data_IF_391167277424
#
_entry.id   IF_391167277424
#
_cell.length_a   1.000
_cell.length_b   1.000
_cell.length_c   1.000
_cell.angle_alpha   90.00
_cell.angle_beta   90.00
_cell.angle_gamma   90.00
#
_symmetry.space_group_name_H-M   'P 1'
#
loop_
_entity.id
_entity.type
_entity.pdbx_description
1 polymer ?
#
# COMPACT_ATOMS: atom_id res chain seq x y z
N UNK A 1 1.33 -23.81 -14.47
CA UNK A 1 2.02 -24.48 -13.42
C UNK A 1 0.80 -23.92 -12.37
N UNK A 2 -0.03 -25.08 -11.88
CA UNK A 2 -1.31 -24.85 -10.78
C UNK A 2 -0.66 -25.35 -9.35
N UNK A 3 -0.38 -24.22 -8.65
CA UNK A 3 -0.13 -24.71 -6.96
C UNK A 3 -1.89 -24.71 -6.16
N UNK A 4 -1.34 -25.32 -5.09
CA UNK A 4 -2.24 -25.14 -3.94
C UNK A 4 -1.68 -23.99 -2.80
N UNK A 5 -2.61 -22.58 -2.77
CA UNK A 5 -2.19 -21.88 -1.39
C UNK A 5 -3.29 -22.37 -0.21
N UNK A 6 -3.50 -23.13 -0.12
CA UNK A 6 -4.51 -24.33 1.25
C UNK A 6 -4.03 -25.23 1.00
N UNK A 7 -4.44 -25.96 2.19
CA UNK A 7 -5.09 -27.53 2.24
C UNK A 7 -5.93 -27.74 1.31
N UNK A 8 -5.70 -28.87 0.31
CA UNK A 8 -7.02 -29.16 -0.15
C UNK A 8 -7.28 -31.00 0.53
N UNK A 9 -8.48 -31.19 1.02
CA UNK A 9 -8.85 -32.40 1.07
C UNK A 9 -9.17 -33.50 -0.03
N UNK A 10 -9.10 -34.25 0.12
CA UNK A 10 -9.57 -35.49 -0.56
C UNK A 10 -10.99 -35.21 -1.19
N UNK A 11 -11.36 -34.67 -2.48
CA UNK A 11 -13.04 -34.68 -2.73
C UNK A 11 -13.12 -33.33 -3.05
N UNK A 12 -12.35 -32.56 -2.37
CA UNK A 12 -12.21 -31.01 -2.32
C UNK A 12 -12.28 -30.52 -3.76
N UNK A 13 -12.88 -29.55 -4.44
CA UNK A 13 -12.66 -29.25 -5.39
C UNK A 13 -12.04 -27.55 -5.73
N UNK A 14 -10.68 -28.44 -6.91
CA UNK A 14 -9.74 -26.92 -6.90
C UNK A 14 -10.43 -26.10 -7.67
N UNK A 15 -10.26 -24.72 -7.39
CA UNK A 15 -10.96 -23.59 -7.83
C UNK A 15 -9.55 -22.53 -7.79
N UNK A 16 -9.67 -21.73 -9.52
CA UNK A 16 -8.90 -20.56 -9.43
C UNK A 16 -9.34 -19.29 -9.71
N UNK A 17 -8.91 -18.26 -9.24
CA UNK A 17 -9.82 -17.13 -9.87
C UNK A 17 -9.98 -16.41 -11.14
N UNK A 18 -10.56 -16.05 -11.82
CA UNK A 18 -10.37 -15.37 -13.33
C UNK A 18 -10.49 -14.13 -13.17
N UNK A 19 -10.59 -13.54 -12.27
CA UNK A 19 -11.08 -11.94 -11.78
C UNK A 19 -9.86 -11.42 -11.15
N UNK A 20 -10.16 -10.32 -10.77
CA UNK A 20 -9.13 -9.69 -9.97
C UNK A 20 -10.14 -9.94 -8.41
N UNK A 21 -9.25 -10.16 -7.48
CA UNK A 21 -9.46 -10.28 -6.14
C UNK A 21 -10.33 -9.01 -4.84
N UNK A 22 -9.11 -7.91 -5.91
CA UNK A 22 -9.86 -6.66 -5.35
C UNK A 22 -10.25 -5.93 -5.95
N UNK A 23 -11.55 -6.37 -6.66
CA UNK A 23 -12.38 -5.90 -7.19
C UNK A 23 -13.88 -6.13 -5.97
N UNK A 24 -14.19 -5.15 -6.26
CA UNK A 24 -16.07 -5.14 -5.41
C UNK A 24 -17.02 -6.31 -6.17
N UNK A 25 -17.35 -6.83 -5.19
CA UNK A 25 -18.45 -8.20 -5.57
C UNK A 25 -19.39 -7.95 -7.02
N UNK A 26 -20.33 -6.97 -7.37
CA UNK A 26 -20.68 -6.26 -8.46
C UNK A 26 -20.04 -6.51 -9.40
N UNK A 27 -18.48 -5.51 -9.46
CA UNK A 27 -17.65 -5.88 -10.74
C UNK A 27 -17.26 -7.24 -10.80
N UNK A 28 -16.70 -8.02 -9.52
CA UNK A 28 -16.21 -9.56 -10.36
C UNK A 28 -17.74 -10.49 -10.85
N UNK A 29 -18.90 -9.96 -10.36
CA UNK A 29 -19.97 -10.69 -11.15
C UNK A 29 -20.02 -10.49 -12.13
N UNK A 30 -20.00 -9.28 -12.48
CA UNK A 30 -20.24 -8.43 -13.80
C UNK A 30 -19.25 -8.88 -15.08
N UNK A 31 -18.01 -9.16 -14.65
CA UNK A 31 -16.97 -10.00 -15.77
C UNK A 31 -16.69 -10.90 -15.79
N UNK A 32 -17.67 -12.32 -14.59
CA UNK A 32 -17.69 -13.68 -14.98
C UNK A 32 -18.89 -13.58 -15.94
N UNK A 33 -19.62 -12.96 -15.68
CA UNK A 33 -21.25 -13.31 -16.85
C UNK A 33 -20.66 -12.36 -17.84
N UNK A 34 -19.91 -11.39 -18.63
CA UNK A 34 -19.57 -11.61 -19.66
C UNK A 34 -18.53 -11.90 -20.20
N UNK A 35 -17.82 -12.16 -19.61
CA UNK A 35 -16.72 -13.21 -20.33
C UNK A 35 -16.84 -14.62 -19.84
N UNK A 36 -17.51 -15.08 -19.31
CA UNK A 36 -17.46 -16.77 -18.73
C UNK A 36 -18.94 -16.82 -18.25
N UNK A 37 -20.11 -16.14 -18.92
CA UNK A 37 -21.84 -16.65 -18.49
C UNK A 37 -21.86 -17.17 -17.94
N UNK A 38 -21.29 -17.14 -16.48
CA UNK A 38 -22.23 -17.59 -15.06
C UNK A 38 -21.40 -16.80 -14.13
N UNK A 39 -22.59 -16.50 -12.93
CA UNK A 39 -22.77 -16.00 -11.50
C UNK A 39 -21.91 -16.84 -10.36
N UNK A 40 -20.95 -15.95 -9.72
CA UNK A 40 -20.45 -16.45 -8.82
C UNK A 40 -21.33 -16.95 -7.62
N UNK A 41 -21.62 -18.15 -7.10
CA UNK A 41 -21.77 -18.84 -5.76
C UNK A 41 -20.90 -18.81 -4.67
N UNK A 42 -19.46 -18.59 -4.95
CA UNK A 42 -18.73 -18.90 -3.63
C UNK A 42 -19.12 -18.22 -2.22
N UNK A 43 -18.73 -18.13 -1.46
CA UNK A 43 -19.06 -17.98 0.26
C UNK A 43 -19.14 -16.60 -0.03
N UNK A 44 -17.95 -16.48 -0.26
CA UNK A 44 -17.69 -14.45 -0.52
C UNK A 44 -18.73 -13.71 -1.46
N UNK A 45 -19.11 -14.66 -2.12
CA UNK A 45 -20.12 -13.88 -3.51
C UNK A 45 -21.37 -13.92 -2.74
N UNK A 46 -21.91 -15.37 -1.79
CA UNK A 46 -23.45 -15.46 -0.87
C UNK A 46 -23.63 -15.15 0.39
N UNK A 47 -22.91 -14.59 0.73
CA UNK A 47 -23.14 -13.46 2.10
C UNK A 47 -23.43 -12.22 1.80
N UNK A 48 -24.99 -12.46 2.90
CA UNK A 48 -24.70 -11.33 3.40
C UNK A 48 -25.36 -11.10 4.77
N UNK A 49 -25.64 -9.94 5.42
CA UNK A 49 -24.35 -8.41 4.57
C UNK A 49 -23.39 -9.06 3.98
N UNK A 50 -23.14 -8.26 3.17
CA UNK A 50 -21.30 -8.17 2.30
C UNK A 50 -20.06 -8.39 3.32
N UNK A 51 -19.18 -9.29 2.28
CA UNK A 51 -18.17 -9.78 3.76
C UNK A 51 -17.29 -8.26 4.15
N UNK A 52 -16.71 -8.22 4.94
CA UNK A 52 -15.81 -6.96 5.54
C UNK A 52 -14.76 -6.71 4.16
N UNK A 53 -14.52 -7.71 4.01
CA UNK A 53 -13.48 -7.51 2.58
C UNK A 53 -14.57 -6.40 1.58
N UNK A 54 -15.76 -7.04 0.78
CA UNK A 54 -16.24 -6.47 0.23
C UNK A 54 -16.79 -5.01 0.59
N UNK A 55 -17.69 -5.42 1.63
CA UNK A 55 -17.81 -3.24 2.06
C UNK A 55 -16.43 -2.70 2.15
N UNK A 56 -15.56 -3.15 2.50
CA UNK A 56 -13.98 -2.01 2.63
C UNK A 56 -13.54 -1.89 1.41
N UNK A 57 -13.83 -2.25 0.15
CA UNK A 57 -13.59 -2.37 -1.52
C UNK A 57 -14.54 -1.49 -1.69
N UNK A 58 -15.71 -1.02 -1.54
CA UNK A 58 -16.82 -0.39 -1.92
C UNK A 58 -17.03 0.55 -1.02
N UNK A 59 -16.40 1.22 -0.18
CA UNK A 59 -17.10 2.45 1.11
C UNK A 59 -16.45 2.92 0.67
N UNK A 60 -17.32 4.35 0.76
CA UNK A 60 -17.49 5.77 0.70
C UNK A 60 -17.18 7.08 2.14
N UNK A 61 -16.52 7.32 2.56
CA UNK A 61 -16.56 7.95 3.94
C UNK A 61 -17.64 9.44 3.08
N UNK A 62 -18.52 9.57 3.90
CA UNK A 62 -19.25 10.88 3.61
C UNK A 62 -19.00 11.96 5.06
N UNK A 63 -18.77 12.97 5.15
CA UNK A 63 -18.22 13.90 6.31
C UNK A 63 -19.61 15.18 5.62
N UNK A 64 -20.33 15.21 6.53
CA UNK A 64 -20.82 16.42 6.68
C UNK A 64 -21.74 17.12 8.07
N UNK A 65 -20.97 17.67 9.22
CA UNK A 65 -21.67 18.17 10.47
C UNK A 65 -22.91 18.54 10.90
N UNK A 66 -23.78 19.07 9.23
CA UNK A 66 -25.28 18.77 9.36
C UNK A 66 -25.79 18.16 9.05
N UNK A 67 -25.78 16.95 8.79
CA UNK A 67 -26.59 15.60 8.34
C UNK A 67 -26.93 15.21 9.28
N UNK A 68 -27.61 15.30 10.16
CA UNK A 68 -28.25 14.69 11.70
C UNK A 68 -29.88 13.81 11.36
N UNK A 69 -30.45 14.48 10.74
CA UNK A 69 -31.68 14.66 10.53
C UNK A 69 -32.74 14.53 9.20
N UNK A 70 -32.33 14.52 8.22
CA UNK A 70 -33.32 14.82 7.13
C UNK A 70 -32.89 13.19 6.21
N UNK A 71 -34.27 12.51 6.10
CA UNK A 71 -34.47 11.14 5.46
C UNK A 71 -34.26 10.93 3.84
N UNK A 72 -33.42 11.55 3.30
CA UNK A 72 -32.58 11.65 2.22
C UNK A 72 -32.23 10.15 1.86
N UNK A 73 -31.96 9.60 0.70
CA UNK A 73 -31.24 8.55 0.50
C UNK A 73 -30.16 9.05 0.33
N UNK A 74 -29.30 9.04 1.35
CA UNK A 74 -27.64 8.74 1.55
C UNK A 74 -27.04 7.66 0.66
N UNK A 75 -27.63 6.57 0.28
CA UNK A 75 -27.24 5.99 -0.91
C UNK A 75 -26.95 6.68 -2.00
N UNK A 76 -28.57 6.94 -2.97
CA UNK A 76 -28.28 7.52 -3.69
C UNK A 76 -26.91 8.64 -4.27
N UNK A 77 -26.65 9.14 -3.24
CA UNK A 77 -25.77 10.32 -3.24
C UNK A 77 -24.27 9.67 -3.08
N UNK A 78 -24.07 9.11 -2.54
CA UNK A 78 -22.86 8.06 -2.39
C UNK A 78 -22.18 7.06 -3.54
N UNK A 79 -23.61 6.73 -4.60
CA UNK A 79 -23.43 5.97 -5.36
C UNK A 79 -23.46 7.01 -6.53
N UNK A 80 -23.62 7.92 -7.00
CA UNK A 80 -23.46 9.16 -7.82
C UNK A 80 -22.31 9.79 -7.35
N UNK A 81 -21.39 9.65 -6.26
CA UNK A 81 -20.05 10.23 -6.03
C UNK A 81 -19.56 9.00 -6.48
N UNK A 82 -19.55 7.82 -6.08
CA UNK A 82 -18.76 6.32 -6.12
C UNK A 82 -18.54 6.73 -7.86
N UNK A 83 -19.53 6.89 -8.76
CA UNK A 83 -19.57 6.61 -10.16
C UNK A 83 -18.75 7.85 -10.76
N UNK A 84 -18.68 8.76 -10.33
CA UNK A 84 -17.87 10.11 -10.70
C UNK A 84 -16.29 9.77 -10.31
N UNK A 85 -16.41 9.45 -9.17
CA UNK A 85 -15.00 9.11 -8.90
C UNK A 85 -14.45 8.40 -9.19
N UNK A 86 -14.89 7.31 -9.26
CA UNK A 86 -14.45 5.90 -10.36
C UNK A 86 -14.03 6.54 -11.81
N UNK A 87 -15.11 7.23 -12.37
CA UNK A 87 -14.91 7.77 -13.83
C UNK A 87 -13.60 8.35 -13.99
N UNK A 88 -13.32 9.59 -13.37
CA UNK A 88 -12.32 10.19 -12.94
C UNK A 88 -10.79 10.06 -12.93
N UNK A 89 -11.20 8.76 -11.96
CA UNK A 89 -9.38 7.77 -11.58
C UNK A 89 -9.53 6.99 -12.71
N UNK A 90 -10.39 6.56 -13.19
CA UNK A 90 -10.22 5.39 -14.18
C UNK A 90 -9.69 6.49 -16.11
N UNK A 91 -9.78 7.31 -16.04
CA UNK A 91 -9.62 8.53 -16.98
C UNK A 91 -8.86 8.97 -16.85
N UNK A 92 -8.10 9.30 -15.62
CA UNK A 92 -7.04 9.69 -15.56
C UNK A 92 -5.41 8.63 -16.02
N UNK A 93 -5.81 7.23 -14.96
CA UNK A 93 -5.15 5.95 -14.98
C UNK A 93 -4.99 5.89 -16.66
N UNK A 94 -6.21 6.36 -17.46
CA UNK A 94 -6.18 5.34 -18.77
C UNK A 94 -5.29 7.01 -19.75
N UNK A 95 -5.28 8.09 -19.58
CA UNK A 95 -4.17 9.27 -20.01
C UNK A 95 -3.17 8.99 -19.60
N UNK A 96 -2.53 8.47 -18.14
CA UNK A 96 -1.14 7.96 -18.01
C UNK A 96 -0.28 7.33 -18.59
N UNK A 97 -1.61 6.08 -18.76
CA UNK A 97 -0.90 4.69 -19.63
C UNK A 97 -1.01 5.28 -21.07
N UNK A 98 -1.35 6.34 -21.80
CA UNK A 98 -1.33 6.88 -22.98
C UNK A 98 -0.73 7.56 -23.78
N UNK A 99 -0.84 8.86 -22.68
CA UNK A 99 0.22 10.28 -22.90
C UNK A 99 1.65 9.80 -22.23
N UNK A 100 1.85 9.48 -20.39
CA UNK A 100 3.04 9.13 -20.58
C UNK A 100 3.59 10.45 -19.56
N UNK A 101 1.92 11.28 -19.01
CA UNK A 101 2.07 12.36 -17.38
C UNK A 101 2.75 12.25 -16.77
N UNK A 102 3.60 11.54 -15.80
CA UNK A 102 3.29 10.98 -14.84
C UNK A 102 2.90 12.38 -13.41
N UNK A 103 3.52 13.28 -14.18
CA UNK A 103 3.29 14.89 -12.90
C UNK A 103 1.62 15.75 -12.97
N UNK A 104 1.23 15.34 -14.06
CA UNK A 104 -0.41 15.37 -14.12
C UNK A 104 -1.11 14.49 -13.46
N UNK A 105 -1.06 13.02 -13.55
CA UNK A 105 -1.07 12.03 -13.13
C UNK A 105 -1.42 12.09 -11.89
N UNK A 106 0.37 12.26 -11.11
CA UNK A 106 0.18 12.71 -9.64
C UNK A 106 -0.41 13.45 -8.86
N UNK A 107 -1.03 14.73 -9.56
CA UNK A 107 -1.77 15.97 -9.24
C UNK A 107 -3.23 15.72 -9.28
N UNK A 108 -3.63 14.84 -10.45
CA UNK A 108 -4.86 14.60 -10.78
C UNK A 108 -5.51 13.50 -9.55
N UNK A 109 -4.81 12.82 -9.75
CA UNK A 109 -5.05 11.47 -8.33
C UNK A 109 -4.76 12.03 -6.52
N UNK A 110 -3.89 12.64 -6.62
CA UNK A 110 -4.02 13.12 -5.20
C UNK A 110 -4.75 14.05 -4.44
N UNK A 111 -5.57 15.19 -5.67
CA UNK A 111 -6.41 16.24 -5.42
C UNK A 111 -7.68 15.37 -5.09
N UNK A 112 -7.98 14.17 -5.53
CA UNK A 112 -9.15 13.77 -5.50
C UNK A 112 -9.30 12.81 -4.17
N UNK A 113 -8.04 12.06 -3.73
CA UNK A 113 -7.49 11.70 -2.66
C UNK A 113 -7.67 11.94 -1.17
N UNK A 114 -7.42 13.38 -1.31
CA UNK A 114 -7.20 14.36 -0.24
C UNK A 114 -8.45 15.14 -0.31
N UNK A 115 -9.24 15.97 -1.19
CA UNK A 115 -10.26 16.49 -1.49
C UNK A 115 -11.66 15.92 -1.82
N UNK A 116 -11.79 14.88 -2.44
CA UNK A 116 -13.04 14.30 -2.07
C UNK A 116 -13.63 14.76 -3.45
N UNK A 117 -14.93 14.06 -3.42
CA UNK A 117 -15.90 14.86 -4.68
C UNK A 117 -17.44 15.27 -3.73
N UNK A 118 -17.31 16.69 -3.75
CA UNK A 118 -18.28 17.38 -3.61
C UNK A 118 -19.73 17.21 -4.19
N UNK A 119 -20.40 16.64 -3.92
CA UNK A 119 -22.18 16.44 -4.41
C UNK A 119 -22.75 17.80 -3.75
N UNK A 120 -23.29 18.25 -4.73
CA UNK A 120 -24.28 19.82 -4.26
C UNK A 120 -25.66 19.08 -3.97
N UNK A 121 -26.65 19.54 -3.17
CA UNK A 121 -27.90 19.12 -2.83
C UNK A 121 -29.06 19.84 -3.24
N UNK A 122 -29.84 19.22 -4.00
CA UNK A 122 -31.23 20.27 -4.36
C UNK A 122 -31.55 21.48 -3.12
N UNK A 123 -31.76 22.95 -3.92
CA UNK A 123 -32.40 23.32 -2.39
C UNK A 123 -32.79 23.26 -1.76
N UNK A 124 -31.98 22.91 -0.08
CA UNK A 124 -32.91 23.09 1.05
C UNK A 124 -33.27 24.34 1.44
N UNK A 125 -34.24 24.51 2.60
CA UNK A 125 -34.43 26.02 3.02
C UNK A 125 -33.48 27.07 3.56
N UNK A 126 -32.56 26.15 3.95
CA UNK A 126 -31.20 26.25 4.91
C UNK A 126 -29.91 26.88 4.24
N UNK A 127 -29.95 26.64 2.89
CA UNK A 127 -29.25 26.90 1.74
C UNK A 127 -28.64 25.78 1.10
N UNK A 128 -27.09 25.81 0.57
CA UNK A 128 -26.90 24.71 -0.30
C UNK A 128 -26.09 23.94 0.27
N UNK A 129 -26.05 22.42 1.11
CA UNK A 129 -25.54 21.98 1.89
C UNK A 129 -24.60 21.48 0.66
N UNK A 130 -23.32 21.28 1.26
CA UNK A 130 -22.30 19.96 0.36
C UNK A 130 -21.81 18.87 1.10
N UNK A 131 -22.15 17.98 0.18
CA UNK A 131 -21.48 16.24 0.96
C UNK A 131 -20.43 16.42 0.42
N UNK A 132 -19.20 15.75 1.82
CA UNK A 132 -17.74 15.69 0.74
C UNK A 132 -17.88 14.54 1.21
N UNK A 133 -17.72 13.43 -0.38
CA UNK A 133 -17.35 12.08 -0.18
C UNK A 133 -16.07 11.74 -0.32
N UNK A 134 -15.28 10.91 0.33
CA UNK A 134 -14.24 10.07 -0.06
C UNK A 134 -14.01 9.17 0.11
N UNK A 135 -12.72 8.54 -0.61
CA UNK A 135 -12.67 7.18 -0.62
C UNK A 135 -12.19 6.38 0.82
N UNK A 136 -12.94 5.24 1.09
CA UNK A 136 -12.23 4.54 2.43
C UNK A 136 -10.58 3.99 1.68
N UNK A 137 -9.63 3.63 2.53
CA UNK A 137 -8.37 3.57 2.11
C UNK A 137 -8.02 2.52 1.38
N UNK A 138 -9.23 1.47 1.94
CA UNK A 138 -9.12 0.28 1.32
C UNK A 138 -10.28 -0.10 0.00
N UNK A 139 -11.10 0.94 -0.43
CA UNK A 139 -11.57 1.33 -1.45
C UNK A 139 -10.72 0.78 -2.48
N UNK A 140 -11.56 0.16 -3.93
CA UNK A 140 -10.88 -0.77 -4.74
C UNK A 140 -10.03 0.40 -5.70
N UNK A 141 -11.17 1.52 -5.86
CA UNK A 141 -10.33 2.79 -6.48
C UNK A 141 -9.26 3.69 -5.78
N UNK A 142 -9.39 3.60 -4.73
CA UNK A 142 -7.85 4.29 -3.80
C UNK A 142 -6.89 2.96 -3.77
N UNK A 143 -6.90 1.92 -3.64
CA UNK A 143 -6.15 1.16 -3.89
C UNK A 143 -5.28 1.04 -5.39
N UNK A 144 -6.29 1.26 -6.23
CA UNK A 144 -5.35 0.84 -7.49
C UNK A 144 -4.79 3.11 -7.99
N UNK A 145 -5.42 3.71 -7.34
CA UNK A 145 -4.81 5.29 -7.19
C UNK A 145 -3.75 5.16 -6.63
N UNK A 146 -3.25 4.00 -5.42
CA UNK A 146 -2.16 3.95 -4.84
C UNK A 146 -1.17 3.44 -5.38
N UNK A 147 -1.51 2.74 -6.08
CA UNK A 147 -0.57 1.22 -7.17
C UNK A 147 -0.16 2.72 -8.65
N UNK A 148 -1.39 3.27 -8.95
CA UNK A 148 -0.60 3.89 -10.04
C UNK A 148 0.19 5.45 -9.88
N UNK A 149 0.31 5.65 -8.49
CA UNK A 149 1.16 6.72 -7.81
C UNK A 149 2.28 6.68 -7.21
N UNK A 150 2.68 5.22 -6.83
CA UNK A 150 3.62 4.40 -7.03
C UNK A 150 4.45 4.18 -8.01
N UNK A 151 3.94 3.81 -9.10
CA UNK A 151 4.46 3.89 -10.70
C UNK A 151 4.61 5.27 -11.14
N UNK A 152 3.68 6.39 -11.15
CA UNK A 152 4.17 7.47 -11.43
C UNK A 152 5.38 8.22 -10.72
N UNK A 153 5.10 8.00 -9.24
CA UNK A 153 6.46 9.09 -8.75
C UNK A 153 8.04 8.65 -9.31
N UNK A 154 7.64 6.88 -9.21
CA UNK A 154 9.04 6.17 -9.70
C UNK A 154 9.11 6.64 -11.25
N UNK A 155 8.56 6.65 -11.91
CA UNK A 155 8.89 7.46 -13.11
C UNK A 155 9.24 8.44 -13.42
N UNK A 156 8.94 9.63 -12.51
CA UNK A 156 9.58 11.28 -12.11
C UNK A 156 10.91 11.01 -11.76
N UNK A 157 10.86 10.24 -10.83
CA UNK A 157 12.35 9.89 -10.09
C UNK A 157 13.25 9.05 -11.36
N UNK A 158 12.74 8.76 -12.27
CA UNK A 158 13.84 8.23 -13.07
C UNK A 158 13.82 9.48 -14.11
N UNK A 159 12.99 9.93 -14.68
CA UNK A 159 12.79 10.98 -15.49
C UNK A 159 14.02 12.71 -14.95
N UNK A 160 13.56 12.72 -13.77
CA UNK A 160 14.58 13.84 -13.19
C UNK A 160 16.32 13.01 -13.32
N UNK A 161 16.55 12.12 -13.34
CA UNK A 161 18.07 11.09 -13.31
C UNK A 161 18.02 11.57 -14.54
N UNK A 162 17.24 11.10 -15.68
CA UNK A 162 17.80 10.85 -17.20
C UNK A 162 17.97 12.14 -17.73
N UNK A 163 16.95 13.65 -17.50
CA UNK A 163 16.96 14.16 -18.28
C UNK A 163 17.13 15.52 -17.86
N UNK A 164 17.64 15.70 -16.62
CA UNK A 164 18.57 16.89 -16.22
C UNK A 164 19.79 16.32 -15.71
N UNK A 165 20.76 17.31 -16.40
CA UNK A 165 22.48 17.47 -16.11
C UNK A 165 22.33 16.90 -14.45
N UNK A 166 23.15 15.85 -14.45
CA UNK A 166 23.05 14.91 -12.67
C UNK A 166 24.10 16.49 -11.90
N UNK A 167 23.18 17.55 -11.94
CA UNK A 167 22.93 18.30 -10.31
C UNK A 167 22.48 17.91 -9.63
N UNK A 168 23.09 18.39 -8.08
CA UNK A 168 22.77 17.44 -6.70
C UNK A 168 21.52 17.63 -6.76
N UNK A 169 20.35 19.09 -7.63
CA UNK A 169 19.16 19.48 -7.65
C UNK A 169 18.56 18.88 -8.06
N UNK A 170 19.12 18.01 -9.36
CA UNK A 170 17.94 17.11 -9.51
C UNK A 170 17.84 15.45 -9.18
N UNK A 171 19.49 15.24 -8.33
CA UNK A 171 19.47 13.99 -7.54
C UNK A 171 18.38 13.75 -6.58
N UNK A 172 18.34 15.21 -5.32
CA UNK A 172 17.61 15.29 -4.70
C UNK A 172 16.21 15.57 -4.84
N UNK A 173 15.60 16.09 -5.93
CA UNK A 173 14.53 15.95 -6.40
C UNK A 173 14.03 14.33 -7.41
N UNK A 174 14.72 13.86 -7.99
CA UNK A 174 14.69 12.56 -8.03
C UNK A 174 14.26 12.06 -7.03
N UNK A 175 15.13 12.10 -5.75
CA UNK A 175 15.02 11.33 -4.37
C UNK A 175 13.86 11.38 -3.62
N UNK A 176 13.32 12.53 -3.47
CA UNK A 176 11.89 13.24 -2.72
C UNK A 176 10.74 12.25 -3.78
N UNK A 177 10.91 12.11 -5.11
CA UNK A 177 10.04 11.24 -5.56
C UNK A 177 9.99 9.77 -5.22
N UNK A 178 11.11 9.13 -5.02
CA UNK A 178 11.35 7.95 -5.02
C UNK A 178 11.07 7.86 -3.91
N UNK A 179 10.97 8.39 -2.63
CA UNK A 179 10.78 8.03 -1.14
C UNK A 179 8.87 8.44 -1.33
N UNK A 180 8.39 9.27 -2.21
CA UNK A 180 7.35 9.24 -2.14
C UNK A 180 6.24 8.13 -2.69
N UNK A 181 6.98 7.69 -3.63
CA UNK A 181 6.83 6.18 -4.31
C UNK A 181 7.06 5.16 -3.19
N UNK A 182 7.55 5.17 -2.71
CA UNK A 182 8.12 4.28 -1.18
C UNK A 182 6.91 3.91 -0.37
N UNK A 183 6.30 5.82 -0.02
CA UNK A 183 5.59 5.78 0.26
C UNK A 183 3.92 4.85 0.54
N UNK A 184 3.62 5.64 -0.72
CA UNK A 184 2.47 4.88 -1.34
C UNK A 184 2.66 3.15 -1.75
N UNK A 185 3.89 2.79 -1.72
CA UNK A 185 3.97 1.25 -1.99
C UNK A 185 3.95 0.39 -0.88
N UNK A 186 3.76 1.14 0.05
CA UNK A 186 4.04 0.86 1.81
C UNK A 186 2.15 0.96 2.07
N UNK A 187 1.89 2.06 2.12
CA UNK A 187 0.53 1.84 2.21
C UNK A 187 -0.45 1.04 1.26
N UNK A 188 -0.09 0.52 0.32
CA UNK A 188 -0.73 -0.06 -0.86
C UNK A 188 -0.72 -1.75 0.20
N UNK A 189 0.61 -1.80 0.46
CA UNK A 189 0.89 -3.10 0.90
C UNK A 189 0.36 -3.11 2.11
N UNK A 190 0.09 -2.16 2.90
CA UNK A 190 -0.60 -2.62 5.00
C UNK A 190 -1.93 -2.18 4.34
N UNK A 191 -2.68 -1.93 3.50
CA UNK A 191 -4.21 -1.90 3.40
C UNK A 191 -4.27 -3.07 2.45
N UNK A 192 -3.70 -3.36 1.52
CA UNK A 192 -3.84 -5.65 1.12
C UNK A 192 -3.25 -5.99 2.19
N UNK A 193 -2.74 -6.18 3.22
CA UNK A 193 -2.05 -7.05 3.51
C UNK A 193 -3.44 -7.33 4.70
N UNK A 194 -4.04 -5.88 5.14
CA UNK A 194 -4.87 -5.96 6.33
C UNK A 194 -6.30 -6.68 5.68
N UNK A 195 -6.66 -6.70 4.24
CA UNK A 195 -7.57 -7.13 3.47
C UNK A 195 -7.68 -8.81 3.43
N UNK A 196 -6.28 -9.27 3.11
CA UNK A 196 -5.53 -10.76 3.30
C UNK A 196 -5.64 -11.31 4.68
N UNK A 197 -5.72 -10.61 5.94
CA UNK A 197 -5.61 -11.27 7.00
C UNK A 197 -7.10 -11.57 7.37
N UNK A 198 -7.88 -11.15 6.62
CA UNK A 198 -9.51 -11.43 6.20
C UNK A 198 -9.58 -12.44 5.39
N UNK A 199 -9.20 -12.53 4.28
CA UNK A 199 -9.57 -13.24 3.48
C UNK A 199 -7.95 -13.48 2.48
N UNK A 200 -7.87 -14.26 3.13
CA UNK A 200 -6.62 -15.80 2.28
C UNK A 200 -6.45 -15.79 0.67
N UNK A 201 -7.35 -15.67 0.51
CA UNK A 201 -7.30 -16.00 -1.59
C UNK A 201 -6.70 -14.42 -2.39
N UNK A 202 -6.44 -13.21 -1.40
CA UNK A 202 -5.92 -12.24 -1.75
C UNK A 202 -4.19 -12.10 -1.49
N UNK A 203 -3.50 -13.91 -1.30
CA UNK A 203 -2.12 -13.59 -0.70
C UNK A 203 -1.28 -13.44 -1.85
N UNK A 204 -2.36 -13.87 -3.25
CA UNK A 204 -1.18 -13.28 -4.52
C UNK A 204 -0.98 -11.56 -4.43
N UNK A 205 -2.00 -10.72 -4.29
CA UNK A 205 -1.87 -9.55 -4.23
C UNK A 205 -0.97 -8.93 -3.07
N UNK A 206 -1.25 -9.72 -1.95
CA UNK A 206 0.06 -9.11 -0.81
C UNK A 206 1.16 -9.74 -0.91
N UNK A 207 1.59 -10.97 -2.00
CA UNK A 207 2.70 -11.01 -2.37
C UNK A 207 3.28 -9.88 -3.22
N UNK A 208 3.14 -9.49 -3.85
CA UNK A 208 3.28 -8.49 -4.83
C UNK A 208 3.30 -7.18 -4.64
N UNK A 209 2.45 -6.76 -3.45
CA UNK A 209 3.05 -5.41 -3.12
C UNK A 209 3.85 -5.61 -1.67
N UNK A 210 4.35 -6.36 -0.99
CA UNK A 210 5.16 -6.36 -0.04
C UNK A 210 6.48 -6.96 -0.61
N UNK A 211 6.44 -7.68 -1.82
CA UNK A 211 7.72 -7.23 -2.77
C UNK A 211 8.20 -6.25 -3.03
N UNK A 212 7.17 -5.14 -3.93
CA UNK A 212 6.94 -4.39 -4.49
C UNK A 212 7.73 -2.57 -3.68
N UNK A 213 7.06 -2.80 -2.07
CA UNK A 213 7.01 -2.12 -0.96
C UNK A 213 8.92 -2.40 -0.87
N UNK A 214 9.19 -3.59 -0.31
CA UNK A 214 10.63 -4.01 -0.20
C UNK A 214 11.46 -3.62 -0.99
N UNK A 215 11.26 -3.42 -2.28
CA UNK A 215 12.09 -2.68 -3.57
C UNK A 215 12.66 -1.40 -3.64
N UNK A 216 11.34 -0.74 -3.19
CA UNK A 216 11.46 0.64 -3.58
C UNK A 216 12.49 0.93 -1.90
N UNK A 217 12.19 0.56 -0.39
CA UNK A 217 12.24 0.67 0.17
C UNK A 217 14.44 0.70 -0.02
N UNK A 218 14.65 -0.27 -0.42
CA UNK A 218 15.93 -0.97 -0.21
C UNK A 218 16.39 0.09 -1.46
N UNK A 219 15.94 0.53 -2.85
CA UNK A 219 16.37 1.05 -3.58
C UNK A 219 16.90 3.04 -2.61
N UNK A 220 15.90 2.97 -2.00
CA UNK A 220 15.89 4.05 -1.57
C UNK A 220 17.42 4.52 -0.47
N UNK A 221 17.35 3.11 1.12
CA UNK A 221 17.92 3.17 1.77
C UNK A 221 19.75 2.94 0.45
N UNK A 222 19.67 2.09 -0.48
CA UNK A 222 21.35 2.45 -1.11
C UNK A 222 21.54 3.60 -1.33
N UNK A 223 20.31 4.38 -2.23
CA UNK A 223 20.51 5.79 -2.72
C UNK A 223 22.40 6.56 -2.64
N UNK A 224 22.88 7.16 -3.47
CA UNK A 224 23.94 7.65 -2.69
C UNK A 224 23.53 9.23 -2.62
N UNK A 225 22.86 10.05 -2.61
CA UNK A 225 21.96 11.32 -2.01
C UNK A 225 22.04 11.07 -0.80
N UNK A 226 21.84 9.76 0.62
CA UNK A 226 22.65 9.98 1.37
C UNK A 226 23.83 10.83 1.64
N UNK A 227 24.80 10.25 0.57
CA UNK A 227 25.87 11.01 1.11
C UNK A 227 25.78 12.59 0.63
N UNK A 228 25.42 13.56 -0.02
CA UNK A 228 24.70 14.79 0.15
C UNK A 228 23.87 15.25 0.80
N UNK A 229 23.54 14.18 1.38
CA UNK A 229 22.52 14.40 2.76
C UNK A 229 23.58 14.74 4.20
N UNK A 230 24.94 14.44 3.66
CA UNK A 230 25.80 14.47 5.05
C UNK A 230 26.08 13.23 5.67
N UNK A 231 25.57 12.31 4.96
CA UNK A 231 25.18 10.73 5.49
C UNK A 231 26.35 9.69 5.22
N UNK A 232 27.61 9.69 5.52
CA UNK A 232 28.48 8.50 4.12
C UNK A 232 27.66 6.57 4.46
N UNK A 233 27.63 6.38 3.47
CA UNK A 233 26.91 4.69 3.08
C UNK A 233 27.88 3.76 3.69
N UNK A 234 29.18 4.20 4.62
CA UNK A 234 29.84 3.24 5.54
C UNK A 234 28.83 2.13 6.34
N UNK A 235 28.00 2.80 7.20
CA UNK A 235 27.39 1.69 7.86
C UNK A 235 26.63 1.03 7.58
N UNK A 236 26.12 0.56 5.81
CA UNK A 236 25.01 -0.14 5.86
C UNK A 236 25.63 -1.54 5.72
N UNK A 237 26.57 -1.92 6.02
CA UNK A 237 27.47 -3.48 5.76
C UNK A 237 27.10 -3.88 6.88
N UNK A 238 26.70 -3.01 7.86
CA UNK A 238 26.68 -3.15 9.34
C UNK A 238 25.37 -3.74 9.36
N UNK A 239 24.64 -2.95 8.83
CA UNK A 239 22.95 -3.02 9.25
C UNK A 239 22.81 -4.49 8.14
N UNK A 240 23.58 -5.19 7.09
CA UNK A 240 23.45 -6.28 6.71
C UNK A 240 23.39 -7.62 7.51
N UNK A 241 24.34 -7.27 8.67
CA UNK A 241 24.69 -8.73 9.61
C UNK A 241 23.60 -8.34 10.63
N UNK A 242 22.47 -7.44 10.53
CA UNK A 242 21.50 -7.43 11.93
C UNK A 242 20.58 -8.46 11.74
N UNK A 243 20.43 -9.53 12.87
CA UNK A 243 19.35 -10.24 13.46
C UNK A 243 18.89 -9.24 13.85
N UNK A 244 16.59 -9.63 13.45
CA UNK A 244 15.81 -9.03 14.21
C UNK A 244 15.42 -9.18 15.19
N UNK A 245 15.38 -8.89 16.87
CA UNK A 245 14.64 -9.07 18.03
C UNK A 245 13.32 -9.77 18.00
N UNK A 246 12.99 -8.91 16.69
CA UNK A 246 11.36 -8.99 16.89
C UNK A 246 10.78 -9.59 15.72
N UNK A 247 11.19 -10.27 14.95
CA UNK A 247 10.85 -11.20 14.32
C UNK A 247 12.19 -12.29 13.46
N UNK A 248 11.73 -13.83 13.19
CA UNK A 248 12.25 -14.22 13.13
C UNK A 248 12.65 -14.56 11.37
N UNK A 249 12.25 -13.76 11.00
CA UNK A 249 12.15 -13.68 9.51
C UNK A 249 13.39 -13.61 8.78
N UNK A 250 14.42 -13.23 9.43
CA UNK A 250 15.69 -13.12 8.54
C UNK A 250 16.48 -14.29 8.97
N UNK A 251 16.30 -15.29 10.40
CA UNK A 251 16.97 -16.82 10.72
C UNK A 251 16.15 -17.10 9.83
N UNK A 252 14.88 -17.30 9.91
CA UNK A 252 13.96 -18.50 8.63
C UNK A 252 14.62 -18.80 7.14
N UNK A 253 15.08 -17.35 6.47
CA UNK A 253 15.80 -16.92 5.03
C UNK A 253 17.55 -17.66 4.82
N UNK A 254 17.84 -17.28 6.52
CA UNK A 254 19.07 -17.48 6.40
C UNK A 254 19.92 -18.93 7.02
N UNK A 255 18.64 -19.76 6.70
CA UNK A 255 18.59 -21.04 7.66
C UNK A 255 18.22 -21.66 5.70
N UNK A 256 18.01 -20.88 5.10
CA UNK A 256 17.63 -21.30 3.36
C UNK A 256 16.64 -22.53 3.37
N UNK A 257 15.93 -22.95 4.77
CA UNK A 257 14.55 -23.30 5.06
C UNK A 257 13.16 -22.72 4.50
N UNK A 258 12.92 -22.72 3.54
CA UNK A 258 11.92 -21.90 3.04
C UNK A 258 10.85 -22.61 2.63
N UNK A 259 9.98 -22.95 4.33
CA UNK A 259 8.88 -23.23 4.56
C UNK A 259 9.24 -25.29 4.37
N UNK A 260 9.30 -25.76 5.53
CA UNK A 260 9.52 -27.45 5.09
C UNK A 260 7.65 -27.49 6.11
N UNK A 261 7.24 -28.48 5.56
CA UNK A 261 5.16 -29.06 5.93
C UNK A 261 5.39 -28.25 7.10
N UNK A 262 6.17 -28.23 8.53
CA UNK A 262 6.01 -27.86 9.60
C UNK A 262 5.96 -25.94 9.96
N UNK A 263 6.80 -25.61 9.06
CA UNK A 263 6.95 -24.16 9.08
C UNK A 263 5.31 -23.66 8.24
N UNK A 264 4.88 -24.28 7.30
CA UNK A 264 3.25 -23.94 6.89
C UNK A 264 2.17 -23.87 7.78
N UNK A 265 2.11 -24.59 8.81
CA UNK A 265 1.43 -24.71 10.10
C UNK A 265 1.85 -23.02 11.65
N UNK A 266 3.01 -23.26 11.12
CA UNK A 266 3.14 -21.60 11.51
C UNK A 266 2.89 -20.60 10.66
N UNK A 267 2.96 -20.64 9.60
CA UNK A 267 2.75 -19.27 8.88
C UNK A 267 2.00 -17.85 9.58
N UNK A 268 1.22 -18.28 10.44
CA UNK A 268 -0.01 -17.34 10.95
C UNK A 268 1.01 -16.77 12.28
N UNK A 269 1.84 -17.53 12.45
CA UNK A 269 2.92 -16.39 13.46
C UNK A 269 3.82 -15.87 13.09
N UNK A 270 4.27 -16.16 11.91
CA UNK A 270 5.32 -15.80 11.07
C UNK A 270 4.68 -14.55 10.57
N UNK A 271 3.36 -14.36 9.89
CA UNK A 271 2.84 -12.92 9.38
C UNK A 271 2.50 -12.18 10.44
N UNK A 272 1.71 -12.79 11.87
CA UNK A 272 2.06 -12.11 12.62
C UNK A 272 2.86 -11.07 13.31
N UNK A 273 4.23 -11.66 13.53
CA UNK A 273 5.44 -11.28 14.04
C UNK A 273 6.21 -10.19 13.27
N UNK A 274 5.87 -10.53 11.35
CA UNK A 274 6.38 -9.52 10.70
C UNK A 274 5.44 -8.15 10.74
N UNK A 275 4.57 -8.41 10.97
CA UNK A 275 3.72 -7.16 11.34
C UNK A 275 4.02 -6.60 12.56
N UNK A 276 3.77 -6.94 13.48
CA UNK A 276 4.45 -6.54 14.35
C UNK A 276 6.34 -6.20 14.41
N UNK A 277 7.02 -6.56 13.85
CA UNK A 277 8.17 -5.78 13.54
C UNK A 277 7.64 -4.48 12.45
N UNK A 278 7.10 -4.73 11.40
CA UNK A 278 6.82 -3.71 10.53
C UNK A 278 6.18 -2.20 11.36
N UNK A 279 5.37 -2.52 11.96
CA UNK A 279 4.32 -1.66 12.83
C UNK A 279 5.44 -0.59 13.91
N UNK A 280 6.28 -1.49 14.45
CA UNK A 280 6.94 -1.19 15.38
C UNK A 280 8.29 0.11 15.07
N UNK A 281 8.60 -0.33 13.66
CA UNK A 281 9.49 -0.28 13.27
C UNK A 281 9.52 1.23 12.34
N UNK A 282 7.58 1.56 11.65
CA UNK A 282 7.33 2.36 11.17
C UNK A 282 7.27 3.74 10.96
N UNK A 283 6.93 4.21 12.57
CA UNK A 283 7.18 5.62 12.78
C UNK A 283 8.10 5.94 12.61
N UNK A 284 9.67 5.54 13.11
CA UNK A 284 10.99 5.82 12.71
C UNK A 284 11.33 6.58 11.38
N UNK A 285 10.71 6.09 10.19
CA UNK A 285 10.94 6.45 8.86
C UNK A 285 9.54 7.12 8.47
N UNK A 286 8.51 6.91 8.74
CA UNK A 286 7.24 7.29 7.96
C UNK A 286 7.26 8.64 7.64
N UNK A 287 7.39 9.68 8.57
CA UNK A 287 7.45 11.30 8.05
C UNK A 287 8.41 11.40 7.06
N UNK A 288 9.70 11.03 7.10
CA UNK A 288 10.77 10.54 6.19
C UNK A 288 10.37 10.18 5.10
N UNK A 289 9.32 9.54 4.71
CA UNK A 289 9.33 8.79 3.46
C UNK A 289 8.19 10.08 2.60
N UNK A 290 7.10 10.17 3.87
CA UNK A 290 5.89 11.02 2.84
C UNK A 290 6.35 12.67 2.74
N UNK A 291 7.12 13.07 3.51
CA UNK A 291 7.36 14.34 3.27
C UNK A 291 7.67 14.91 2.06
N UNK A 292 6.81 16.34 2.00
CA UNK A 292 6.55 16.69 0.50
C UNK A 292 4.96 16.31 0.01
N UNK A 293 4.07 15.17 1.03
CA UNK A 293 2.92 14.50 -0.53
C UNK A 293 1.92 14.63 0.93
N UNK A 294 1.27 15.71 0.39
CA UNK A 294 0.39 16.65 0.90
C UNK A 294 -1.06 15.26 1.79
N UNK A 295 -1.21 14.40 0.55
CA UNK A 295 -2.09 13.28 0.75
C UNK A 295 -1.65 12.35 1.75
N UNK A 296 -0.05 12.22 1.55
CA UNK A 296 0.22 10.57 2.19
C UNK A 296 0.34 11.16 3.80
N UNK A 297 0.99 12.43 4.21
CA UNK A 297 0.80 13.22 5.20
C UNK A 297 -0.42 13.10 6.41
N UNK A 298 -1.48 13.02 5.71
CA UNK A 298 -2.58 12.56 6.70
C UNK A 298 -2.80 11.57 7.31
N UNK A 299 -1.94 9.93 6.90
CA UNK A 299 -1.69 8.90 7.60
C UNK A 299 -0.68 9.27 8.40
N UNK A 300 -1.19 8.61 10.01
CA UNK A 300 -0.11 8.48 11.01
C UNK A 300 0.76 7.65 11.06
N UNK A 301 0.08 6.43 10.41
CA UNK A 301 0.53 4.86 10.52
C UNK A 301 -0.12 4.17 9.30
N UNK A 302 1.07 4.19 8.67
CA UNK A 302 0.50 3.28 7.05
C UNK A 302 -0.01 1.79 7.38
N UNK A 303 0.14 1.23 8.60
CA UNK A 303 -0.56 -0.35 9.09
C UNK A 303 -1.36 0.21 10.32
N UNK A 304 -1.73 1.15 10.86
CA UNK A 304 -2.54 1.60 11.84
C UNK A 304 -3.91 2.09 11.38
N UNK A 305 -5.01 1.22 11.12
CA UNK A 305 -6.23 1.48 10.56
C UNK A 305 -7.56 1.50 11.73
N UNK A 306 -7.09 1.77 13.02
CA UNK A 306 -7.89 1.76 13.98
C UNK A 306 -8.95 3.16 14.38
N UNK A 307 -7.93 4.15 13.16
CA UNK A 307 -8.50 5.21 13.23
C UNK A 307 -9.75 5.70 12.07
N UNK A 308 -10.47 4.45 11.48
CA UNK A 308 -11.58 4.28 10.83
C UNK A 308 -12.66 3.47 11.54
N UNK A 309 -12.28 3.12 12.55
CA UNK A 309 -13.34 2.48 13.60
C UNK A 309 -13.76 3.32 14.49
N UNK A 310 -12.65 5.09 14.57
CA UNK A 310 -13.77 6.20 15.34
C UNK A 310 -13.71 7.57 14.27
N UNK A 311 -15.18 7.71 14.17
CA UNK A 311 -15.16 9.23 13.11
C UNK A 311 -14.95 10.62 14.30
N UNK A 312 -14.93 10.09 15.75
CA UNK A 312 -14.89 11.33 16.37
C UNK A 312 -13.90 11.02 17.35
N UNK A 313 -12.37 11.15 16.79
CA UNK A 313 -11.47 11.55 17.49
C UNK A 313 -11.26 13.21 17.34
N UNK A 314 -11.91 13.81 17.74
CA UNK A 314 -11.07 15.45 18.06
C UNK A 314 -9.75 15.68 18.58
N UNK A 315 -8.74 16.04 16.99
CA UNK A 315 -7.43 16.66 16.80
C UNK A 315 -7.38 17.28 18.72
N UNK A 316 -6.37 16.05 18.86
CA UNK A 316 -5.69 16.76 20.50
C UNK A 316 -4.09 17.12 19.47
N UNK A 317 -4.28 18.35 19.53
CA UNK A 317 -2.46 19.00 19.28
C UNK A 317 -1.96 18.15 19.95
N UNK A 318 -0.79 16.93 19.46
CA UNK A 318 0.28 17.05 19.92
C UNK A 318 1.44 18.18 19.48
N UNK A 319 1.37 18.83 20.31
CA UNK A 319 2.35 20.38 20.13
C UNK A 319 3.35 20.14 18.75
N UNK A 320 3.22 20.64 18.04
CA UNK A 320 4.30 20.75 16.70
C UNK A 320 5.18 21.04 17.11
N UNK A 321 6.46 20.37 16.99
CA UNK A 321 7.65 20.93 17.25
C UNK A 321 7.95 21.82 15.70
N UNK A 322 7.74 23.13 15.76
CA UNK A 322 7.61 23.98 15.07
C UNK A 322 9.11 23.93 14.81
N UNK A 323 9.98 24.36 13.72
CA UNK A 323 11.14 24.26 12.87
C UNK A 323 11.71 25.57 13.81
N UNK A 324 12.94 24.97 14.44
CA UNK A 324 14.07 25.60 15.07
C UNK A 324 14.81 24.63 16.22
N UNK A 325 15.99 24.17 15.46
CA UNK A 325 16.90 23.83 16.70
C UNK A 325 18.06 22.91 16.41
N UNK A 326 19.13 22.74 15.90
CA UNK A 326 20.09 21.49 15.80
C UNK A 326 19.96 20.73 14.38
N UNK A 327 21.10 21.53 13.83
CA UNK A 327 21.66 20.64 12.45
C UNK A 327 22.24 18.92 12.73
N UNK A 328 22.76 18.38 13.82
CA UNK A 328 23.16 17.41 14.56
C UNK A 328 21.96 16.44 15.00
N UNK A 329 20.46 16.89 15.58
CA UNK A 329 19.49 16.33 15.91
C UNK A 329 18.94 15.64 14.53
N UNK A 330 18.75 16.80 12.95
CA UNK A 330 18.89 16.49 12.02
C UNK A 330 19.44 14.78 11.02
N UNK A 331 20.47 15.40 11.73
CA UNK A 331 21.91 13.89 11.38
C UNK A 331 21.57 12.78 11.58
N UNK A 332 21.25 12.54 13.06
CA UNK A 332 20.84 11.65 13.75
C UNK A 332 19.45 10.89 13.40
N UNK A 333 18.59 11.67 12.73
CA UNK A 333 17.69 11.30 12.48
C UNK A 333 17.26 10.45 11.72
N UNK A 334 17.93 11.47 10.21
CA UNK A 334 18.22 10.82 9.37
C UNK A 334 19.16 9.27 9.19
N UNK A 335 20.03 9.01 9.58
CA UNK A 335 21.00 7.95 9.59
C UNK A 335 20.06 6.84 10.77
N UNK A 336 19.04 7.62 11.36
CA UNK A 336 18.27 6.30 11.96
C UNK A 336 17.13 5.57 11.07
N UNK A 337 16.49 6.67 10.50
CA UNK A 337 15.27 6.74 9.30
C UNK A 337 16.06 5.51 8.14
N UNK A 338 17.45 5.85 7.52
CA UNK A 338 17.54 5.05 6.41
C UNK A 338 17.81 3.41 7.13
N UNK A 339 18.40 3.71 8.27
CA UNK A 339 18.77 2.19 8.91
C UNK A 339 17.11 1.50 9.44
N UNK A 340 16.32 2.10 9.76
CA UNK A 340 15.17 1.26 9.68
C UNK A 340 14.53 1.18 8.51
N UNK A 341 14.84 1.95 7.59
CA UNK A 341 13.97 1.73 5.75
C UNK A 341 14.85 0.49 5.39
N UNK A 342 16.15 0.60 5.94
CA UNK A 342 16.60 -0.48 5.05
C UNK A 342 16.00 -2.11 5.47
N UNK A 343 15.93 -2.10 7.06
CA UNK A 343 15.95 -3.28 7.79
C UNK A 343 14.19 -3.87 7.22
N UNK A 344 13.33 -2.76 6.94
CA UNK A 344 11.73 -3.27 6.92
C UNK A 344 11.77 -3.45 5.38
N UNK A 345 12.83 -2.82 4.75
CA UNK A 345 12.53 -3.12 3.67
C UNK A 345 13.37 -4.60 2.96
N UNK A 346 14.09 -5.38 3.87
CA UNK A 346 14.47 -6.92 3.88
C UNK A 346 13.49 -7.48 4.09
N UNK A 347 12.62 -7.32 5.44
CA UNK A 347 11.79 -7.93 6.02
C UNK A 347 10.65 -8.02 4.90
N UNK A 348 9.94 -6.99 4.08
CA UNK A 348 9.22 -6.71 2.83
C UNK A 348 9.87 -7.46 2.33
N UNK A 349 10.83 -7.67 1.60
CA UNK A 349 11.09 -8.78 0.73
C UNK A 349 10.97 -10.31 1.05
N UNK A 350 11.94 -10.44 2.03
CA UNK A 350 11.49 -11.55 2.72
C UNK A 350 10.56 -12.15 3.16
N UNK A 351 9.36 -11.54 3.59
CA UNK A 351 8.05 -11.70 3.71
C UNK A 351 7.46 -12.48 2.28
N UNK A 352 7.90 -11.46 1.17
CA UNK A 352 7.45 -11.36 0.17
C UNK A 352 7.17 -12.95 -0.54
N UNK A 353 8.95 -13.08 -0.41
CA UNK A 353 9.55 -14.41 -0.54
C UNK A 353 8.57 -15.74 -0.10
N UNK A 354 8.23 -15.43 1.30
CA UNK A 354 7.58 -16.38 2.06
C UNK A 354 6.24 -16.59 1.43
N UNK A 355 5.33 -15.75 1.22
CA UNK A 355 4.47 -15.81 0.43
C UNK A 355 3.74 -16.01 -1.22
N UNK A 356 5.27 -15.61 -2.01
CA UNK A 356 5.32 -15.96 -3.00
C UNK A 356 5.95 -17.84 -3.46
N UNK A 357 6.52 -18.50 -2.12
CA UNK A 357 6.88 -19.56 -1.94
C UNK A 357 5.32 -20.19 -1.93
N UNK A 358 4.51 -19.90 -1.05
CA UNK A 358 3.53 -20.76 -0.88
C UNK A 358 2.27 -20.67 -2.40
N UNK A 359 2.19 -19.50 -2.97
CA UNK A 359 1.90 -19.34 -3.95
C UNK A 359 2.04 -20.30 -5.43
N UNK A 360 3.80 -19.98 -5.47
CA UNK A 360 4.44 -20.91 -6.87
C UNK A 360 5.13 -21.38 -6.58
N UNK A 361 5.65 -21.74 -5.16
CA UNK A 361 6.80 -22.85 -4.77
C UNK A 361 7.91 -21.99 -4.84
N UNK A 362 8.57 -23.03 -4.30
CA UNK A 362 10.36 -22.75 -4.23
C UNK A 362 11.22 -22.16 -5.62
N UNK A 363 10.78 -23.10 -6.91
CA UNK A 363 11.86 -22.88 -7.76
C UNK A 363 10.46 -22.16 -9.05
N UNK A 364 10.24 -21.03 -8.84
CA UNK A 364 9.27 -20.62 -9.44
C UNK A 364 9.90 -19.11 -9.99
N UNK A 365 9.89 -18.93 -10.96
CA UNK A 365 10.59 -17.24 -11.13
C UNK A 365 10.50 -16.47 -10.63
N UNK A 366 9.48 -15.96 -9.80
CA UNK A 366 9.18 -15.22 -9.24
C UNK A 366 9.52 -15.43 -7.50
N UNK A 367 9.91 -16.74 -7.50
CA UNK A 367 10.38 -16.76 -6.22
C UNK A 367 12.16 -16.77 -5.83
N UNK A 368 12.63 -16.93 -7.62
CA UNK A 368 13.74 -17.12 -7.83
C UNK A 368 14.51 -15.39 -7.84
N UNK A 369 13.70 -15.14 -8.38
CA UNK A 369 14.01 -12.98 -8.85
C UNK A 369 14.09 -13.24 -7.37
N UNK A 370 12.87 -12.57 -7.02
CA UNK A 370 13.20 -12.44 -5.00
C UNK A 370 14.10 -12.52 -4.70
N UNK A 371 14.43 -14.04 -4.51
CA UNK A 371 15.62 -14.33 -3.48
C UNK A 371 17.01 -13.75 -4.24
N UNK A 372 17.00 -13.82 -5.42
CA UNK A 372 18.22 -13.46 -5.78
C UNK A 372 18.21 -11.48 -5.51
N UNK A 373 17.14 -11.05 -5.80
CA UNK A 373 17.05 -9.75 -5.03
C UNK A 373 17.77 -9.67 -3.35
N UNK A 374 17.32 -10.33 -2.94
CA UNK A 374 17.10 -10.83 -1.45
C UNK A 374 19.19 -10.58 -1.46
N UNK A 375 19.52 -11.55 -2.20
CA UNK A 375 21.08 -11.92 -1.85
C UNK A 375 22.04 -10.71 -2.16
N UNK A 376 20.95 -9.98 -3.72
CA UNK A 376 21.90 -8.80 -3.97
C UNK A 376 22.16 -7.77 -2.97
N UNK A 377 21.04 -7.87 -2.09
CA UNK A 377 21.23 -6.96 -1.04
C UNK A 377 22.28 -7.09 0.39
N UNK A 378 22.00 -8.72 0.53
CA UNK A 378 22.56 -9.60 1.50
C UNK A 378 23.89 -9.14 1.48
N UNK A 379 24.76 -9.40 -0.32
CA UNK A 379 26.05 -9.76 -0.35
C UNK A 379 27.10 -8.62 -0.87
#
# INVERSE_FOLDING_TARGET
MVRSIKRIKKGEEVCVSYTDLLQPKAMRQSYLWFNHQFTCSCSRCTVSPSTLVDHALEEILASNPSFSSAGLDLNLYRDEANKKLSHYVDETITEFLSVGDPESCCKKLERVLKGGFHVEQLESKDGKSRLNCKFHPFNHIALNSYMTLASAYRIRSSDFLSFHSKTDESQLKAFEMSRISAGYSRLLAGATHHLFCSESSLIVSAVNFWKQAGEYLLTIAGSSVWNLLGLPISELSTVVKYKCSECSLMDIFGAKSILNQAERTNFGNISSDFLACVRSASPKFWRFLIHGCDYLETFKDPFDFRWLAHPHCVEEDVDFIKEDSNCEHHAEWYINARTHIYKVGMHSLVFGVILAHICYGQNSHLTTHVLNHVENFVY
#
